data_IF_374229043119
#
_entry.id   IF_374229043119
#
_cell.length_a   1.000
_cell.length_b   1.000
_cell.length_c   1.000
_cell.angle_alpha   90.00
_cell.angle_beta   90.00
_cell.angle_gamma   90.00
#
_symmetry.space_group_name_H-M   'P 1'
#
loop_
_entity.id
_entity.type
_entity.pdbx_description
1 polymer ?
#
# COMPACT_ATOMS: atom_id res chain seq x y z
N UNK A 1 13.67 4.22 25.35
CA UNK A 1 15.32 3.17 25.74
C UNK A 1 15.00 2.58 24.49
N UNK A 2 15.90 2.45 23.72
CA UNK A 2 16.11 1.55 22.45
C UNK A 2 15.40 -0.16 22.44
N UNK A 3 14.75 -0.14 21.98
CA UNK A 3 14.44 -1.27 21.04
C UNK A 3 15.64 -2.34 21.36
N UNK A 4 15.61 -3.22 21.53
CA UNK A 4 16.76 -4.74 21.46
C UNK A 4 16.40 -6.08 20.92
N UNK A 5 15.01 -6.58 21.48
CA UNK A 5 14.35 -7.28 21.16
C UNK A 5 12.95 -7.22 20.01
N UNK A 6 12.62 -7.70 19.39
CA UNK A 6 11.40 -8.07 18.39
C UNK A 6 10.89 -9.27 18.61
N UNK A 7 10.03 -9.61 18.92
CA UNK A 7 9.16 -10.84 18.53
C UNK A 7 8.47 -10.54 17.01
N UNK A 8 8.44 -11.41 16.29
CA UNK A 8 7.66 -11.54 14.92
C UNK A 8 6.60 -12.49 15.01
N UNK A 9 5.23 -12.26 14.76
CA UNK A 9 4.24 -13.19 14.51
C UNK A 9 3.65 -12.71 12.88
N UNK A 10 4.07 -13.64 11.74
CA UNK A 10 3.85 -13.14 10.31
C UNK A 10 3.64 -14.32 9.84
N UNK A 11 2.46 -14.85 10.15
CA UNK A 11 1.86 -16.33 9.36
C UNK A 11 0.55 -16.19 8.63
N UNK A 12 0.71 -17.01 7.70
CA UNK A 12 -0.95 -16.80 6.41
C UNK A 12 -0.70 -18.12 6.12
N UNK A 13 -1.81 -18.89 6.72
CA UNK A 13 -2.14 -20.34 5.83
C UNK A 13 -1.97 -20.92 4.37
N UNK A 14 -2.17 -19.43 3.54
CA UNK A 14 -2.18 -19.53 2.30
C UNK A 14 -1.79 -18.92 1.15
N UNK A 15 -0.75 -17.86 1.93
CA UNK A 15 0.11 -17.09 1.13
C UNK A 15 1.12 -16.74 1.76
N UNK A 16 2.32 -17.75 1.26
CA UNK A 16 4.01 -18.11 2.10
C UNK A 16 4.63 -16.97 1.88
N UNK A 17 4.28 -16.06 0.82
CA UNK A 17 5.02 -14.82 0.79
C UNK A 17 4.88 -13.67 1.96
N UNK A 18 3.62 -14.12 3.02
CA UNK A 18 3.62 -12.99 4.03
C UNK A 18 4.25 -13.79 5.19
N UNK A 19 4.42 -15.02 5.35
CA UNK A 19 5.26 -15.60 6.45
C UNK A 19 6.59 -15.03 6.85
N UNK A 20 6.71 -14.46 8.14
CA UNK A 20 8.23 -14.76 8.22
C UNK A 20 9.37 -15.51 8.02
N UNK A 21 10.04 -15.58 7.64
CA UNK A 21 11.39 -16.64 7.08
C UNK A 21 12.51 -16.25 7.72
N UNK A 22 13.50 -16.87 8.02
CA UNK A 22 14.85 -16.66 8.27
C UNK A 22 15.77 -15.68 8.06
N UNK A 23 16.05 -15.55 6.81
CA UNK A 23 16.48 -14.56 5.83
C UNK A 23 16.14 -13.08 5.99
N UNK A 24 14.99 -12.92 6.49
CA UNK A 24 13.88 -12.01 7.52
C UNK A 24 15.13 -11.68 8.41
N UNK A 25 14.92 -12.51 9.51
CA UNK A 25 15.56 -12.48 10.88
C UNK A 25 16.88 -11.76 10.37
N UNK A 26 17.44 -12.67 9.50
CA UNK A 26 18.94 -12.13 9.24
C UNK A 26 19.54 -10.66 8.86
N UNK A 27 18.37 -10.40 8.02
CA UNK A 27 17.96 -9.00 7.51
C UNK A 27 18.30 -8.01 8.73
N UNK A 28 17.07 -7.68 9.47
CA UNK A 28 16.78 -7.30 10.44
C UNK A 28 17.83 -6.96 11.52
N UNK A 29 18.46 -8.23 11.81
CA UNK A 29 19.51 -8.20 12.94
C UNK A 29 20.86 -7.15 11.93
N UNK A 30 21.33 -7.46 11.16
CA UNK A 30 22.31 -6.76 9.93
C UNK A 30 21.86 -4.99 9.76
N UNK A 31 20.85 -5.11 9.54
CA UNK A 31 20.46 -3.89 9.26
C UNK A 31 20.35 -2.75 10.63
N UNK A 32 20.15 -3.22 12.00
CA UNK A 32 20.02 -2.88 13.52
C UNK A 32 21.22 -3.50 13.86
N UNK A 33 22.47 -3.26 14.28
CA UNK A 33 23.38 -3.93 15.02
C UNK A 33 23.02 -3.75 17.06
N UNK A 34 22.83 -5.52 17.37
CA UNK A 34 22.79 -5.08 18.45
C UNK A 34 21.02 -5.45 18.65
N UNK A 35 20.16 -5.96 17.90
CA UNK A 35 18.68 -6.29 17.75
C UNK A 35 18.92 -7.80 17.76
N UNK A 36 17.69 -8.29 18.67
CA UNK A 36 17.63 -9.80 18.35
C UNK A 36 16.07 -10.12 18.16
N UNK A 37 16.12 -11.15 16.80
CA UNK A 37 14.68 -10.85 16.56
C UNK A 37 14.24 -12.50 16.60
N UNK A 38 13.20 -12.83 16.86
CA UNK A 38 12.74 -14.31 17.10
C UNK A 38 11.61 -13.89 16.44
N UNK A 39 11.21 -15.10 15.37
CA UNK A 39 9.84 -15.61 15.24
C UNK A 39 8.99 -16.61 16.29
N UNK A 40 7.29 -16.65 15.92
CA UNK A 40 6.61 -17.29 16.04
C UNK A 40 5.60 -18.07 15.01
N UNK A 41 5.32 -19.13 15.09
CA UNK A 41 3.99 -20.03 14.34
C UNK A 41 3.00 -19.86 14.67
N UNK A 42 2.69 -19.45 16.01
CA UNK A 42 1.00 -19.94 16.10
C UNK A 42 1.00 -18.43 17.28
N UNK A 43 -0.60 -18.25 17.91
CA UNK A 43 -0.76 -16.99 18.00
C UNK A 43 -0.18 -17.43 20.02
N UNK A 44 -0.42 -18.73 20.26
CA UNK A 44 0.05 -18.94 21.42
C UNK A 44 0.99 -18.71 21.67
N UNK A 45 1.98 -19.35 21.42
CA UNK A 45 3.53 -19.19 21.32
C UNK A 45 3.73 -17.35 21.59
N UNK A 46 3.55 -16.70 20.74
CA UNK A 46 3.46 -15.16 20.74
C UNK A 46 2.86 -14.38 22.17
N UNK A 47 2.17 -15.29 22.30
CA UNK A 47 1.33 -14.47 23.58
C UNK A 47 2.45 -14.98 25.16
N UNK A 48 2.36 -16.38 24.66
CA UNK A 48 3.03 -16.61 25.96
C UNK A 48 4.49 -15.58 25.86
N UNK A 49 5.28 -15.53 24.72
CA UNK A 49 6.63 -15.21 25.01
C UNK A 49 6.55 -13.33 24.84
N UNK A 50 5.43 -12.55 24.47
CA UNK A 50 5.65 -11.32 24.17
C UNK A 50 5.76 -10.46 25.64
N UNK A 51 5.68 -10.64 26.53
CA UNK A 51 6.19 -9.82 27.99
C UNK A 51 7.77 -9.89 28.07
N UNK A 52 8.75 -10.89 27.10
CA UNK A 52 9.99 -10.71 27.33
C UNK A 52 10.64 -9.72 25.86
N UNK A 53 9.56 -8.97 25.61
CA UNK A 53 9.86 -8.15 24.04
C UNK A 53 9.24 -6.90 24.14
N UNK A 54 10.74 -6.20 23.77
CA UNK A 54 10.53 -4.40 23.56
C UNK A 54 9.56 -4.29 22.35
N UNK A 55 9.36 -4.92 21.16
CA UNK A 55 8.70 -4.86 20.30
C UNK A 55 7.98 -5.85 19.67
N UNK A 56 6.70 -6.12 18.62
CA UNK A 56 6.35 -6.93 17.96
C UNK A 56 6.08 -6.27 16.49
N UNK A 57 6.27 -7.38 15.28
CA UNK A 57 5.96 -7.05 13.93
C UNK A 57 4.79 -8.28 13.93
N UNK A 58 3.84 -7.99 13.53
CA UNK A 58 2.43 -7.94 13.55
C UNK A 58 1.61 -7.95 12.38
N UNK A 59 0.39 -9.11 11.72
CA UNK A 59 -0.64 -8.90 11.22
C UNK A 59 -1.51 -7.73 11.73
N UNK A 60 -1.66 -8.77 12.89
CA UNK A 60 -3.19 -8.30 13.66
C UNK A 60 -2.60 -8.11 15.39
N UNK A 61 -2.96 -7.11 16.34
CA UNK A 61 -2.95 -6.82 17.22
C UNK A 61 -4.16 -6.67 18.37
N UNK A 62 -4.14 -7.41 19.12
CA UNK A 62 -5.58 -7.00 19.90
C UNK A 62 -5.58 -6.09 21.44
N UNK A 63 -6.35 -5.04 21.56
CA UNK A 63 -5.89 -4.38 22.73
C UNK A 63 -5.26 -5.29 24.09
N UNK A 64 -6.45 -6.28 24.13
CA UNK A 64 -5.88 -6.92 25.74
C UNK A 64 -4.54 -7.59 25.24
N UNK A 65 -3.87 -8.23 24.33
CA UNK A 65 -2.79 -8.43 24.58
C UNK A 65 -1.64 -7.78 25.16
N UNK A 66 -1.95 -6.22 25.71
CA UNK A 66 -1.25 -5.21 26.48
C UNK A 66 -1.06 -5.39 27.57
N UNK A 67 -2.22 -6.00 28.32
CA UNK A 67 -2.47 -6.89 29.67
C UNK A 67 -1.05 -6.98 30.33
N UNK A 68 -0.74 -8.03 29.34
CA UNK A 68 0.50 -9.39 29.09
C UNK A 68 2.47 -8.89 28.98
N UNK A 69 2.37 -7.55 28.36
CA UNK A 69 3.28 -6.89 27.83
C UNK A 69 3.63 -5.96 28.05
N UNK A 70 4.22 -5.58 29.17
CA UNK A 70 4.38 -4.39 30.03
C UNK A 70 5.82 -3.54 29.88
N UNK A 71 6.61 -4.12 28.74
CA UNK A 71 7.67 -3.75 28.42
C UNK A 71 8.01 -3.20 26.48
N UNK A 72 6.42 -3.62 25.91
CA UNK A 72 6.21 -3.44 24.81
C UNK A 72 6.12 -1.64 24.49
N UNK A 73 7.12 -1.71 23.61
CA UNK A 73 7.26 0.33 23.08
C UNK A 73 6.79 0.25 21.82
N UNK A 74 7.06 -0.78 20.69
CA UNK A 74 6.38 -1.08 19.67
C UNK A 74 5.65 -1.94 19.07
N UNK A 75 4.62 -1.59 18.04
CA UNK A 75 3.97 -2.70 17.27
C UNK A 75 4.16 -2.15 15.92
N UNK A 76 4.31 -2.91 15.03
CA UNK A 76 4.55 -2.55 13.78
C UNK A 76 3.72 -3.76 12.97
N UNK A 77 3.60 -3.10 11.69
CA UNK A 77 2.38 -4.01 11.10
C UNK A 77 2.79 -4.21 9.71
N UNK A 78 3.39 -5.13 8.74
CA UNK A 78 3.24 -5.02 7.34
C UNK A 78 2.13 -4.06 6.30
N UNK A 79 1.13 -4.25 7.08
CA UNK A 79 -0.31 -3.98 6.48
C UNK A 79 -0.35 -2.14 6.52
N UNK A 80 -0.92 -1.40 5.66
CA UNK A 80 -0.90 0.00 5.36
C UNK A 80 -2.29 -0.01 6.19
N UNK A 81 -3.59 -0.94 6.34
CA UNK A 81 -4.57 -0.70 7.00
C UNK A 81 -4.62 -0.85 8.35
N UNK A 82 -5.67 0.11 9.21
CA UNK A 82 -5.27 0.21 10.46
C UNK A 82 -6.35 -0.50 11.30
N UNK A 83 -7.25 -1.26 10.76
CA UNK A 83 -8.52 -2.52 10.94
C UNK A 83 -8.04 -3.55 11.75
N UNK A 84 -6.64 -3.91 11.55
CA UNK A 84 -6.20 -5.17 12.34
C UNK A 84 -5.46 -4.89 13.89
N UNK A 85 -5.35 -3.87 14.40
CA UNK A 85 -4.44 -3.13 15.05
C UNK A 85 -5.36 -2.57 15.40
N UNK A 86 -5.70 -3.13 17.17
CA UNK A 86 -6.87 -2.91 18.24
C UNK A 86 -6.42 -1.59 18.90
N UNK A 87 -4.81 -0.82 18.82
CA UNK A 87 -4.08 0.13 19.84
C UNK A 87 -3.75 0.78 18.88
N UNK A 88 -3.55 2.14 19.80
CA UNK A 88 -3.07 3.39 19.08
C UNK A 88 -2.04 3.50 19.83
N UNK A 89 -1.05 4.86 18.92
CA UNK A 89 -0.15 4.66 19.62
C UNK A 89 -0.46 6.00 20.79
N UNK A 90 0.52 5.87 21.79
CA UNK A 90 0.69 7.11 23.17
C UNK A 90 1.78 7.52 22.98
N UNK A 91 2.50 7.67 24.13
CA UNK A 91 3.96 8.31 24.72
C UNK A 91 4.76 7.33 24.85
N UNK A 92 4.05 5.91 25.08
CA UNK A 92 5.13 4.80 25.68
C UNK A 92 5.35 3.75 24.64
N UNK A 93 4.30 3.50 23.78
CA UNK A 93 3.81 3.05 22.80
C UNK A 93 3.38 2.64 21.84
N UNK A 94 4.78 3.02 20.63
CA UNK A 94 4.71 3.56 19.43
C UNK A 94 3.64 2.47 18.09
N UNK A 95 2.77 2.50 17.68
CA UNK A 95 2.14 1.72 16.21
C UNK A 95 2.43 2.11 15.04
N UNK A 96 3.28 1.35 14.26
CA UNK A 96 3.99 1.32 12.85
C UNK A 96 3.30 0.51 12.06
N UNK A 97 2.93 1.23 10.80
CA UNK A 97 2.03 0.63 9.39
C UNK A 97 2.62 0.65 8.09
N UNK A 98 2.48 -0.35 7.84
CA UNK A 98 3.50 -0.55 6.02
C UNK A 98 2.88 0.57 5.21
N UNK A 99 4.01 1.16 4.44
CA UNK A 99 3.53 2.00 3.54
C UNK A 99 4.20 1.42 1.96
N UNK A 100 5.03 0.52 1.86
CA UNK A 100 5.55 0.36 0.45
C UNK A 100 4.63 -0.19 -0.38
N UNK A 101 3.05 -0.85 -0.27
CA UNK A 101 2.39 -1.57 -0.45
C UNK A 101 1.89 -0.60 -1.88
N UNK A 102 1.82 1.01 -2.36
CA UNK A 102 1.84 1.77 -2.99
C UNK A 102 2.55 1.47 -4.30
N UNK A 103 3.82 1.40 -4.08
CA UNK A 103 4.59 0.91 -5.41
C UNK A 103 4.41 0.13 -6.18
N UNK A 104 4.27 -1.29 -5.44
CA UNK A 104 3.36 -2.24 -6.27
C UNK A 104 2.11 -2.23 -6.60
N UNK A 105 1.30 -1.59 -6.26
CA UNK A 105 -0.08 -1.36 -6.27
C UNK A 105 -0.28 -0.52 -7.41
N UNK A 106 0.64 0.53 -7.48
CA UNK A 106 0.82 1.59 -8.75
C UNK A 106 1.03 0.76 -10.35
N UNK A 107 1.72 -0.36 -9.69
CA UNK A 107 2.53 -0.94 -10.92
C UNK A 107 0.78 -1.69 -11.54
N UNK A 108 0.11 -2.49 -10.77
CA UNK A 108 -1.02 -3.35 -10.98
C UNK A 108 -1.98 -2.17 -11.43
N UNK A 109 -2.02 -0.91 -11.24
CA UNK A 109 -3.04 0.34 -11.53
C UNK A 109 -3.13 0.53 -12.35
N UNK A 110 -1.29 1.02 -13.11
CA UNK A 110 -1.04 1.50 -14.49
C UNK A 110 -1.57 -0.06 -15.53
N UNK A 111 -0.72 -0.88 -14.86
CA UNK A 111 -1.24 -2.15 -16.12
C UNK A 111 -2.51 -2.32 -16.16
N UNK A 112 -3.63 -2.18 -14.83
CA UNK A 112 -5.08 -2.08 -15.61
C UNK A 112 -5.22 -1.33 -16.57
N UNK A 113 -5.39 0.35 -16.52
CA UNK A 113 -5.25 1.19 -17.03
C UNK A 113 -4.92 0.67 -18.45
N UNK A 114 -3.53 0.46 -18.72
CA UNK A 114 -3.55 0.00 -20.14
C UNK A 114 -4.26 -1.31 -20.73
N UNK A 115 -4.70 -2.16 -19.87
CA UNK A 115 -5.54 -3.20 -20.75
C UNK A 115 -6.48 -2.51 -20.98
N UNK A 116 -6.70 -1.34 -20.45
CA UNK A 116 -8.66 -1.28 -21.04
C UNK A 116 -8.03 -0.19 -21.97
N UNK A 117 -7.14 0.94 -21.90
CA UNK A 117 -6.72 2.06 -22.97
C UNK A 117 -6.48 1.35 -24.07
N UNK A 118 -5.82 0.10 -24.21
CA UNK A 118 -4.97 -0.31 -25.49
C UNK A 118 -6.19 -0.99 -26.16
N UNK A 119 -7.21 -1.63 -25.61
CA UNK A 119 -8.07 -2.23 -25.82
C UNK A 119 -7.92 -3.54 -26.19
N UNK A 120 -6.87 -4.43 -25.14
CA UNK A 120 -6.56 -5.97 -24.88
C UNK A 120 -7.63 -6.91 -24.14
N UNK A 121 -8.53 -6.43 -24.10
CA UNK A 121 -9.64 -7.45 -23.76
C UNK A 121 -10.79 -7.35 -25.54
N UNK A 122 -10.84 -6.91 -26.49
CA UNK A 122 -11.20 -6.59 -27.72
C UNK A 122 -10.02 -7.41 -28.41
N UNK A 123 -8.87 -7.09 -28.27
CA UNK A 123 -7.76 -7.81 -29.26
C UNK A 123 -7.03 -9.24 -28.55
N UNK A 124 -7.43 -9.69 -27.63
CA UNK A 124 -7.44 -11.05 -26.73
C UNK A 124 -8.93 -11.76 -27.58
N UNK A 125 -9.82 -11.23 -27.60
CA UNK A 125 -10.82 -12.17 -27.99
C UNK A 125 -10.89 -12.37 -29.31
N UNK A 126 -10.51 -11.38 -30.55
CA UNK A 126 -9.89 -11.75 -31.21
C UNK A 126 -8.56 -12.43 -31.77
N UNK A 127 -7.47 -12.67 -30.97
CA UNK A 127 -6.74 -13.37 -31.15
C UNK A 127 -7.55 -15.11 -31.10
N UNK A 128 -7.90 -15.11 -29.81
CA UNK A 128 -8.73 -16.40 -29.96
C UNK A 128 -9.68 -17.02 -31.08
N UNK A 129 -10.30 -16.45 -31.65
CA UNK A 129 -11.25 -16.10 -33.36
C UNK A 129 -10.13 -16.54 -34.00
N UNK A 130 -8.84 -15.84 -33.89
CA UNK A 130 -7.72 -16.08 -35.20
C UNK A 130 -7.94 -14.95 -36.17
N UNK A 131 -9.00 -13.93 -35.65
CA UNK A 131 -9.21 -12.79 -36.71
C UNK A 131 -8.47 -11.64 -36.64
N UNK A 132 -7.48 -10.86 -37.65
CA UNK A 132 -7.46 -9.55 -37.25
C UNK A 132 -8.72 -8.31 -37.29
N UNK A 133 -8.38 -7.87 -35.99
CA UNK A 133 -9.67 -6.96 -36.08
C UNK A 133 -8.83 -5.30 -36.25
N UNK A 134 -8.07 -5.02 -37.38
CA UNK A 134 -7.52 -3.53 -37.07
C UNK A 134 -8.44 -2.48 -36.41
N UNK A 135 -9.86 -2.53 -37.81
CA UNK A 135 -10.26 -1.61 -37.51
C UNK A 135 -11.83 -1.54 -35.98
N UNK A 136 -11.80 -2.76 -35.78
CA UNK A 136 -12.48 -2.79 -34.22
C UNK A 136 -11.46 -2.28 -33.18
N UNK A 137 -10.17 -2.58 -33.32
CA UNK A 137 -9.25 -2.09 -32.04
C UNK A 137 -8.97 -1.08 -32.08
N UNK A 138 -8.98 -0.46 -33.47
CA UNK A 138 -8.56 1.17 -33.16
C UNK A 138 -9.78 2.34 -32.83
N UNK A 139 -10.98 1.96 -33.14
CA UNK A 139 -12.26 2.53 -32.56
C UNK A 139 -12.03 2.50 -31.13
N UNK A 140 -11.76 1.68 -30.42
CA UNK A 140 -11.57 1.79 -28.78
C UNK A 140 -10.33 2.00 -28.04
N UNK A 141 -9.24 2.13 -29.25
CA UNK A 141 -8.03 2.32 -28.58
C UNK A 141 -8.03 3.78 -27.94
N UNK A 142 -7.40 4.15 -26.70
CA UNK A 142 -6.73 5.55 -26.11
C UNK A 142 -5.75 5.56 -26.02
N UNK A 143 -5.22 6.36 -25.38
CA UNK A 143 -4.22 7.14 -25.13
C UNK A 143 -4.30 7.74 -23.41
N UNK A 144 -2.96 7.16 -22.46
CA UNK A 144 -2.97 7.62 -21.30
C UNK A 144 -2.29 8.86 -21.36
N UNK A 145 -0.92 9.23 -22.18
CA UNK A 145 -0.53 10.44 -22.82
C UNK A 145 -1.22 11.32 -22.57
N UNK A 146 -0.87 12.56 -21.73
CA UNK A 146 -1.96 13.98 -21.10
C UNK A 146 -2.81 13.89 -20.92
N UNK A 147 -3.56 12.66 -20.09
CA UNK A 147 -4.96 12.07 -19.82
C UNK A 147 -4.84 12.68 -19.27
N UNK A 148 -6.16 13.30 -18.59
CA UNK A 148 -6.80 13.90 -16.93
C UNK A 148 -7.14 12.81 -16.38
N UNK A 149 -6.21 12.86 -15.10
CA UNK A 149 -6.46 11.29 -14.22
C UNK A 149 -6.92 11.61 -12.65
N UNK A 150 -8.09 11.60 -12.13
CA UNK A 150 -8.83 11.79 -11.01
C UNK A 150 -8.01 10.70 -9.52
N UNK A 151 -7.84 10.36 -8.98
CA UNK A 151 -7.62 9.78 -7.67
C UNK A 151 -8.22 9.60 -6.79
N UNK A 152 -9.03 8.67 -6.69
CA UNK A 152 -10.06 8.84 -5.23
C UNK A 152 -9.29 8.29 -4.08
N UNK A 153 -8.99 9.05 -3.07
CA UNK A 153 -7.60 8.25 -1.96
C UNK A 153 -6.59 8.69 -2.08
N UNK A 154 -6.25 9.88 -2.10
CA UNK A 154 -4.75 10.62 -2.26
C UNK A 154 -3.88 9.98 -1.51
N UNK A 155 -4.03 9.11 -0.54
CA UNK A 155 -3.00 8.71 0.72
C UNK A 155 -1.78 8.32 0.02
N UNK A 156 -0.85 7.48 0.73
CA UNK A 156 0.62 6.89 0.24
C UNK A 156 0.41 6.13 -1.07
N UNK A 157 -1.16 5.51 -1.53
CA UNK A 157 -1.13 4.45 -2.47
C UNK A 157 -1.25 5.32 -3.51
N UNK A 158 -2.47 6.38 -3.66
CA UNK A 158 -2.69 7.17 -4.43
C UNK A 158 -1.64 8.03 -5.15
N UNK A 159 -1.02 8.74 -3.91
CA UNK A 159 0.39 9.30 -4.54
C UNK A 159 1.62 8.52 -5.20
N UNK A 160 1.81 6.95 -4.92
CA UNK A 160 2.25 6.67 -5.36
C UNK A 160 2.06 6.14 -7.27
N UNK A 161 0.56 6.19 -7.16
CA UNK A 161 0.26 6.31 -8.43
C UNK A 161 0.42 7.06 -9.21
N UNK A 162 -0.07 8.53 -8.53
CA UNK A 162 -0.17 9.67 -9.70
C UNK A 162 1.75 10.43 -9.86
N UNK A 163 2.84 9.83 -8.55
CA UNK A 163 3.87 9.80 -9.31
C UNK A 163 4.28 9.52 -10.82
N UNK A 164 4.07 7.82 -10.49
CA UNK A 164 4.25 7.19 -12.26
C UNK A 164 3.67 7.89 -13.38
N UNK A 165 2.42 8.62 -12.94
CA UNK A 165 1.77 9.08 -13.95
C UNK A 165 2.08 10.27 -14.91
N UNK A 166 2.98 11.02 -13.96
CA UNK A 166 3.84 12.14 -14.47
C UNK A 166 4.80 11.51 -15.50
N UNK A 167 4.98 10.07 -15.54
CA UNK A 167 5.37 9.85 -17.20
C UNK A 167 5.21 9.62 -18.28
N UNK A 168 3.86 9.83 -17.83
CA UNK A 168 3.17 9.95 -18.94
C UNK A 168 2.08 11.30 -19.62
N UNK A 169 3.01 12.04 -18.93
CA UNK A 169 2.77 13.77 -18.49
C UNK A 169 0.86 13.94 -18.43
N UNK A 170 0.25 13.02 -17.74
CA UNK A 170 -0.81 13.12 -16.92
C UNK A 170 -1.05 14.20 -15.88
N UNK A 171 -2.16 15.21 -16.15
CA UNK A 171 -2.51 15.89 -15.34
C UNK A 171 -3.25 15.73 -14.14
N UNK A 172 -3.04 15.78 -12.91
CA UNK A 172 -3.13 15.36 -11.70
C UNK A 172 -4.56 15.58 -10.86
N UNK A 173 -5.45 15.25 -10.72
CA UNK A 173 -6.69 15.30 -10.04
C UNK A 173 -6.72 14.43 -8.17
N UNK A 174 -5.76 14.97 -6.92
CA UNK A 174 -5.84 13.84 -6.05
C UNK A 174 -7.11 14.26 -5.04
N UNK A 175 -7.68 13.36 -4.88
CA UNK A 175 -9.05 13.67 -3.82
C UNK A 175 -8.51 13.10 -2.56
N UNK A 176 -8.61 13.86 -1.43
CA UNK A 176 -8.84 13.31 -0.16
C UNK A 176 -10.06 14.19 0.89
N UNK A 177 -9.61 13.45 2.53
CA UNK A 177 -10.08 14.31 3.23
C UNK A 177 -10.29 15.33 3.61
N UNK A 178 -8.71 15.41 3.79
CA UNK A 178 -8.04 16.72 4.37
C UNK A 178 -7.20 17.26 3.23
N UNK A 179 -7.11 18.82 3.01
CA UNK A 179 -5.87 18.88 2.18
C UNK A 179 -5.03 19.10 2.98
N UNK A 180 -4.06 18.40 1.98
CA UNK A 180 -2.28 18.25 2.07
C UNK A 180 -1.14 19.43 0.89
N UNK A 181 0.10 19.73 1.58
CA UNK A 181 0.75 20.38 0.55
C UNK A 181 0.64 19.85 -0.64
N UNK A 182 0.77 20.06 -1.96
CA UNK A 182 1.43 19.61 -3.09
C UNK A 182 2.35 18.83 -3.00
N UNK A 183 2.41 17.38 -3.55
CA UNK A 183 3.77 16.63 -3.87
C UNK A 183 4.72 17.59 -5.09
N UNK A 184 5.99 17.42 -4.56
CA UNK A 184 7.22 18.18 -5.24
C UNK A 184 7.29 17.62 -6.82
N UNK A 185 6.12 16.69 -7.51
CA UNK A 185 6.54 16.40 -8.66
C UNK A 185 5.43 16.51 -9.41
N UNK A 186 4.53 17.49 -8.24
CA UNK A 186 3.28 18.49 -9.01
C UNK A 186 3.45 19.79 -9.99
N UNK A 187 2.59 19.90 -11.00
CA UNK A 187 2.94 20.81 -11.61
C UNK A 187 1.71 21.96 -11.58
N UNK A 188 1.73 22.60 -11.93
CA UNK A 188 0.24 24.10 -12.01
C UNK A 188 -0.86 23.45 -12.86
N UNK A 189 -0.92 22.63 -13.26
CA UNK A 189 -1.89 21.50 -13.72
C UNK A 189 -2.42 21.08 -12.89
N UNK A 190 -1.48 20.31 -11.88
CA UNK A 190 -2.18 19.63 -11.10
C UNK A 190 -3.03 19.84 -9.93
N UNK A 191 -3.80 19.32 -8.97
CA UNK A 191 -4.52 19.89 -7.69
C UNK A 191 -4.70 18.89 -6.88
N UNK A 192 -5.02 18.88 -5.38
CA UNK A 192 -5.38 18.08 -4.41
C UNK A 192 -7.09 18.66 -4.15
N UNK A 193 -7.82 18.27 -4.36
CA UNK A 193 -9.38 18.26 -3.57
C UNK A 193 -9.89 17.89 -2.41
N UNK A 194 -10.47 18.05 -1.61
CA UNK A 194 -11.35 17.97 -0.53
C UNK A 194 -12.41 16.64 -1.82
N UNK A 195 -13.10 15.68 -0.46
CA UNK A 195 -14.15 14.79 -0.85
C UNK A 195 -15.34 15.39 -1.16
N UNK A 196 -16.13 16.44 -0.77
CA UNK A 196 -16.68 17.71 -0.73
C UNK A 196 -16.80 18.29 -2.29
N UNK A 197 -15.38 18.08 -2.97
CA UNK A 197 -15.42 18.94 -4.14
C UNK A 197 -15.40 17.90 -5.69
N UNK A 198 -15.15 16.77 -5.39
CA UNK A 198 -14.85 15.64 -6.03
C UNK A 198 -16.44 15.41 -7.35
N UNK A 199 -17.29 15.96 -6.96
CA UNK A 199 -18.58 16.17 -7.80
C UNK A 199 -17.89 16.46 -9.24
N UNK A 200 -17.60 18.20 -9.09
CA UNK A 200 -16.87 19.12 -9.73
C UNK A 200 -15.89 18.47 -10.73
N UNK A 201 -15.03 17.58 -10.47
CA UNK A 201 -14.46 16.98 -11.76
C UNK A 201 -14.71 15.50 -12.35
N UNK A 202 -15.83 15.15 -12.31
CA UNK A 202 -16.14 14.63 -13.41
C UNK A 202 -17.82 15.28 -14.11
N UNK A 203 -17.87 16.28 -13.73
CA UNK A 203 -18.90 17.30 -14.70
C UNK A 203 -17.67 18.02 -15.87
N UNK A 204 -16.77 17.81 -16.15
CA UNK A 204 -16.02 18.49 -17.31
C UNK A 204 -16.12 17.55 -18.31
N UNK A 205 -16.53 17.57 -19.70
CA UNK A 205 -16.41 16.72 -20.56
C UNK A 205 -14.97 16.22 -20.63
N UNK A 206 -14.41 15.50 -21.48
CA UNK A 206 -13.50 15.06 -22.14
C UNK A 206 -13.50 15.70 -23.46
N UNK A 207 -12.54 17.02 -23.87
CA UNK A 207 -12.36 17.54 -24.51
C UNK A 207 -10.76 16.96 -25.25
#
# INVERSE_FOLDING_TARGET
>A
MPIKNILVYLTHPHVEAWNFKPQHKVLLERLVPGLSVEGCLNSKDFKDRLPQFDAAIVWFFKEKWLESAPNLKLIATPAAGKDWIEVESDEDLKVSFGGFHGSLIAESVIGAMFYFLKAFPISLAMQKQKKWARVKISEKMQSLYKSRVTILGFGKTGNAIAERLKAFECTITGIKRNLIPAPKYFTSSDRILTFENWKRCLQKPIT
#
